data_IF_297578814294
#
_entry.id   IF_297578814294
#
_cell.length_a   1.000
_cell.length_b   1.000
_cell.length_c   1.000
_cell.angle_alpha   90.00
_cell.angle_beta   90.00
_cell.angle_gamma   90.00
#
_symmetry.space_group_name_H-M   'P 1'
#
loop_
_entity.id
_entity.type
_entity.pdbx_description
1 polymer ?
#
# COMPACT_ATOMS: atom_id res chain seq x y z
N UNK A 1 -4.74 -5.97 6.76
CA UNK A 1 -4.12 -4.82 6.16
C UNK A 1 -4.28 -3.49 7.75
N UNK A 2 -5.25 -3.55 8.34
CA UNK A 2 -4.97 -2.18 9.33
C UNK A 2 -4.11 -2.48 10.52
N UNK A 3 -2.90 -3.49 10.62
CA UNK A 3 -1.89 -3.40 10.92
C UNK A 3 -0.88 -2.29 10.59
N UNK A 4 -0.62 -2.47 9.53
CA UNK A 4 -0.07 -1.40 8.58
C UNK A 4 0.18 0.63 8.75
N UNK A 5 -1.17 0.57 9.10
CA UNK A 5 -1.68 1.93 9.73
C UNK A 5 -0.89 2.08 11.05
N UNK A 6 -1.27 1.02 12.31
CA UNK A 6 -0.72 0.94 13.20
C UNK A 6 1.01 1.40 13.26
N UNK A 7 1.45 0.44 12.50
CA UNK A 7 2.90 0.45 12.22
C UNK A 7 3.39 1.98 11.68
N UNK A 8 2.29 2.29 11.04
CA UNK A 8 3.14 3.85 10.18
C UNK A 8 2.76 4.45 11.22
N UNK A 9 2.16 4.60 11.90
CA UNK A 9 1.93 5.56 13.11
C UNK A 9 2.67 5.32 14.25
N UNK A 10 2.91 4.32 14.80
CA UNK A 10 3.93 3.98 15.87
C UNK A 10 5.41 3.97 15.04
N UNK A 11 6.11 4.13 13.95
CA UNK A 11 7.55 3.76 13.24
C UNK A 11 7.04 4.84 12.21
N UNK A 12 7.23 6.11 12.60
CA UNK A 12 6.87 7.29 11.45
C UNK A 12 8.62 7.19 11.00
N UNK A 13 9.64 6.70 11.32
CA UNK A 13 11.11 6.93 10.21
C UNK A 13 11.33 5.22 10.31
N UNK A 14 10.80 4.65 9.97
CA UNK A 14 10.86 3.31 9.36
C UNK A 14 10.79 3.57 7.77
N UNK A 15 12.17 2.54 6.87
CA UNK A 15 12.64 2.78 6.30
C UNK A 15 12.04 1.75 5.45
N UNK A 16 11.97 0.31 5.63
CA UNK A 16 12.03 -0.99 5.18
C UNK A 16 11.27 -1.66 6.06
N UNK A 17 9.69 -2.47 5.50
CA UNK A 17 9.07 -3.37 6.05
C UNK A 17 8.93 -4.51 5.37
N UNK A 18 9.30 -5.69 6.59
CA UNK A 18 8.65 -6.84 6.07
C UNK A 18 7.58 -7.66 7.00
N UNK A 19 6.22 -8.14 6.01
CA UNK A 19 5.01 -7.86 6.79
C UNK A 19 4.36 -9.78 6.38
N UNK A 20 3.82 -10.19 6.79
CA UNK A 20 2.96 -11.27 6.23
C UNK A 20 1.56 -10.65 6.02
N UNK A 21 0.90 -10.99 4.89
CA UNK A 21 -0.46 -10.30 4.34
C UNK A 21 -1.60 -11.36 4.43
N UNK A 22 -2.04 -11.56 5.41
CA UNK A 22 -2.66 -13.11 4.80
C UNK A 22 -4.01 -12.97 5.00
N UNK A 23 -4.53 -11.75 4.70
CA UNK A 23 -5.92 -11.46 4.22
C UNK A 23 -6.12 -10.39 3.67
N UNK A 24 -6.41 -9.83 2.08
CA UNK A 24 -6.21 -8.77 1.68
C UNK A 24 -7.67 -8.00 1.45
N UNK A 25 -9.07 -8.95 1.83
CA UNK A 25 -10.27 -8.88 2.08
C UNK A 25 -10.85 -7.95 2.89
N UNK A 26 -9.85 -7.24 3.94
CA UNK A 26 -10.23 -6.33 4.82
C UNK A 26 -9.37 -5.13 4.69
N UNK A 27 -9.40 -4.22 3.64
CA UNK A 27 -8.96 -2.81 3.69
C UNK A 27 -9.89 -1.97 4.38
N UNK A 28 -8.90 -1.02 5.00
CA UNK A 28 -10.07 0.14 5.93
C UNK A 28 -10.82 0.93 4.22
N UNK A 29 -11.94 1.32 4.61
CA UNK A 29 -12.40 1.99 3.50
C UNK A 29 -12.64 3.40 3.79
N UNK A 30 -11.40 4.09 2.90
CA UNK A 30 -11.66 5.92 2.80
C UNK A 30 -12.45 6.12 2.22
N UNK A 31 -13.11 7.61 2.62
CA UNK A 31 -13.68 8.45 1.57
C UNK A 31 -13.17 8.56 0.10
N UNK A 32 -13.77 8.11 -0.39
CA UNK A 32 -13.94 7.96 -2.23
C UNK A 32 -13.40 9.79 -2.46
N UNK A 33 -13.86 10.55 -1.70
CA UNK A 33 -13.46 11.81 -2.32
C UNK A 33 -12.76 12.93 -1.29
N UNK A 34 -12.02 12.07 0.09
CA UNK A 34 -11.11 12.87 0.45
C UNK A 34 -10.08 11.55 1.14
N UNK A 35 -9.46 11.14 0.48
CA UNK A 35 -8.38 10.24 1.14
C UNK A 35 -7.06 10.87 1.16
N UNK A 36 -6.88 12.42 0.87
CA UNK A 36 -6.18 12.97 0.88
C UNK A 36 -5.94 13.31 2.71
N UNK A 37 -7.03 13.38 3.32
CA UNK A 37 -7.01 13.70 4.94
C UNK A 37 -6.89 12.71 5.46
N UNK A 38 -6.63 11.46 5.13
CA UNK A 38 -6.17 10.07 5.85
C UNK A 38 -4.45 10.19 5.65
N UNK A 39 -3.71 11.14 4.65
CA UNK A 39 -2.67 10.74 4.22
C UNK A 39 -1.51 10.31 5.85
N UNK A 40 -0.81 9.61 5.75
CA UNK A 40 0.64 9.69 6.87
C UNK A 40 1.25 10.44 5.94
N UNK A 41 2.40 11.21 6.70
CA UNK A 41 4.07 11.40 6.27
C UNK A 41 4.43 10.42 6.79
N UNK A 42 4.92 9.54 6.11
CA UNK A 42 6.12 8.40 6.32
C UNK A 42 7.16 7.97 5.63
N UNK A 43 8.13 7.62 5.75
CA UNK A 43 9.64 7.36 5.13
C UNK A 43 9.59 5.63 4.77
N UNK A 44 8.58 5.37 4.44
CA UNK A 44 8.90 4.15 4.41
C UNK A 44 8.77 4.12 2.74
N UNK A 45 9.69 3.41 2.11
CA UNK A 45 10.46 3.35 0.84
C UNK A 45 10.56 1.67 0.35
N UNK A 46 10.42 0.66 1.49
CA UNK A 46 10.42 -0.82 0.54
C UNK A 46 9.10 -1.52 1.71
N UNK A 47 8.18 -2.44 0.97
CA UNK A 47 7.36 -3.42 1.29
C UNK A 47 7.72 -4.38 0.89
N UNK A 48 8.43 -5.49 1.83
CA UNK A 48 8.39 -6.70 1.28
C UNK A 48 7.28 -7.43 2.18
N UNK A 49 6.48 -8.31 0.83
CA UNK A 49 5.31 -8.97 1.60
C UNK A 49 5.43 -10.02 1.58
N UNK A 50 4.44 -11.39 2.37
CA UNK A 50 4.45 -12.65 2.14
C UNK A 50 2.65 -12.29 1.73
N UNK A 51 2.04 -13.12 0.95
CA UNK A 51 0.75 -13.38 0.52
C UNK A 51 0.65 -14.47 -0.33
N UNK A 52 0.17 -15.61 0.15
CA UNK A 52 -0.16 -16.69 -0.77
C UNK A 52 -1.46 -16.94 -1.35
N UNK A 53 -2.86 -15.79 -0.93
CA UNK A 53 -3.89 -15.79 -1.58
C UNK A 53 -4.27 -14.70 -2.51
N UNK A 54 -4.40 -15.08 -3.55
CA UNK A 54 -4.81 -13.87 -4.54
C UNK A 54 -6.57 -13.33 -4.26
N UNK A 55 -6.02 -11.89 -4.39
CA UNK A 55 -7.70 -11.30 -3.73
C UNK A 55 -8.17 -11.41 -5.82
N UNK A 56 -8.95 -11.75 -6.23
CA UNK A 56 -9.66 -11.78 -7.50
C UNK A 56 -10.72 -10.59 -7.76
N UNK A 57 -10.97 -9.71 -6.56
CA UNK A 57 -12.05 -8.51 -6.56
C UNK A 57 -11.20 -7.08 -7.07
N UNK A 58 -11.51 -6.74 -8.28
CA UNK A 58 -10.48 -5.94 -8.64
C UNK A 58 -10.58 -4.08 -8.20
N UNK A 59 -11.41 -4.08 -7.18
CA UNK A 59 -12.21 -3.16 -6.97
C UNK A 59 -11.21 -3.07 -5.20
N UNK A 60 -11.42 -4.15 -4.59
CA UNK A 60 -10.36 -4.59 -3.40
C UNK A 60 -8.77 -4.06 -3.81
N UNK A 61 -8.72 -4.91 -5.03
CA UNK A 61 -6.90 -4.26 -5.35
C UNK A 61 -6.95 -2.75 -5.24
N UNK A 62 -7.92 -2.01 -5.54
CA UNK A 62 -7.60 -0.82 -5.76
C UNK A 62 -7.69 -0.30 -4.52
N UNK A 63 -8.31 -0.06 -3.55
CA UNK A 63 -8.71 -0.10 -2.29
C UNK A 63 -7.23 -0.13 -1.60
N UNK A 64 -6.54 -1.74 -1.66
CA UNK A 64 -5.58 -1.88 -1.06
C UNK A 64 -4.82 -0.93 -1.65
N UNK A 65 -4.49 -0.33 -3.27
CA UNK A 65 -3.46 0.05 -3.70
C UNK A 65 -3.47 1.75 -2.99
N UNK A 66 -4.78 2.34 -2.94
CA UNK A 66 -5.06 3.44 -2.25
C UNK A 66 -4.74 3.31 -0.56
N UNK A 67 -4.79 2.21 -0.33
CA UNK A 67 -4.39 2.33 1.08
C UNK A 67 -2.83 2.38 1.61
N UNK A 68 -2.23 1.59 0.64
CA UNK A 68 -0.94 1.80 0.63
C UNK A 68 -0.22 3.23 0.44
N UNK A 69 -0.93 3.47 -0.40
CA UNK A 69 -0.42 4.86 -1.19
C UNK A 69 -0.81 6.11 0.31
N UNK A 70 -1.94 6.17 0.96
CA UNK A 70 -1.99 6.55 1.89
C UNK A 70 -1.04 6.72 3.25
N UNK A 71 -1.06 5.62 3.83
CA UNK A 71 0.51 5.11 4.47
C UNK A 71 1.50 5.51 4.47
N UNK A 72 2.12 4.50 3.24
CA UNK A 72 3.22 4.65 2.70
C UNK A 72 3.73 5.85 1.90
N UNK A 73 3.18 7.17 1.65
CA UNK A 73 3.51 7.91 0.16
C UNK A 73 4.71 7.77 -0.81
N UNK A 74 5.88 7.78 -0.27
CA UNK A 74 6.93 7.44 -0.64
C UNK A 74 7.41 6.39 -0.97
N UNK A 75 6.91 5.00 -0.82
CA UNK A 75 6.89 3.59 -1.46
C UNK A 75 7.28 3.31 -2.76
N UNK A 76 8.67 3.08 -2.83
CA UNK A 76 9.45 2.99 -3.95
C UNK A 76 9.09 1.52 -4.44
N UNK A 77 9.16 0.67 -3.74
CA UNK A 77 9.22 -0.76 -3.66
C UNK A 77 8.49 -1.54 -3.24
N UNK A 78 7.74 -2.12 -3.87
CA UNK A 78 7.14 -3.38 -3.14
C UNK A 78 7.88 -4.93 -3.55
N UNK A 79 7.87 -5.91 -2.74
CA UNK A 79 8.84 -6.95 -3.05
C UNK A 79 8.20 -7.90 -2.26
N UNK A 80 7.90 -9.36 -3.19
CA UNK A 80 6.97 -10.38 -2.87
C UNK A 80 8.16 -11.58 -2.20
N UNK A 81 7.96 -12.49 -1.16
CA UNK A 81 8.50 -13.70 -1.08
C UNK A 81 8.65 -14.67 -1.82
N UNK A 82 9.30 -15.98 -1.92
CA UNK A 82 9.12 -16.69 -2.79
C UNK A 82 8.28 -17.70 -2.73
N UNK A 83 6.95 -18.29 -3.85
CA UNK A 83 6.45 -18.51 -4.02
C UNK A 83 5.21 -18.16 -3.82
N UNK A 84 5.08 -16.75 -3.24
CA UNK A 84 4.22 -15.62 -3.18
C UNK A 84 3.13 -14.64 -4.56
N UNK A 85 2.20 -14.06 -4.44
CA UNK A 85 1.38 -13.79 -5.21
C UNK A 85 1.93 -12.07 -6.03
N UNK A 86 3.09 -12.90 -6.75
CA UNK A 86 3.94 -11.27 -6.92
C UNK A 86 3.24 -11.00 -8.41
N UNK A 87 3.00 -11.68 -8.83
CA UNK A 87 1.89 -10.88 -10.13
C UNK A 87 0.87 -10.10 -9.58
N UNK A 88 0.39 -10.06 -8.57
CA UNK A 88 -0.65 -9.19 -8.04
C UNK A 88 -0.09 -8.10 -7.31
N UNK A 89 1.05 -8.14 -6.82
CA UNK A 89 1.32 -6.97 -5.91
C UNK A 89 2.56 -6.64 -7.05
N UNK A 90 2.82 -6.83 -7.96
CA UNK A 90 3.25 -5.63 -9.28
C UNK A 90 2.37 -5.14 -9.16
N UNK A 91 1.09 -5.34 -10.04
CA UNK A 91 -0.15 -4.61 -10.31
C UNK A 91 -0.44 -3.51 -9.00
N UNK A 92 -0.59 -4.16 -7.97
CA UNK A 92 -0.52 -3.16 -6.72
C UNK A 92 0.36 -2.12 -6.37
N UNK A 93 1.66 -2.18 -6.85
CA UNK A 93 2.81 -1.32 -7.24
C UNK A 93 2.47 -0.52 -7.98
N UNK A 94 1.83 -1.01 -9.35
CA UNK A 94 2.19 -0.34 -10.67
C UNK A 94 0.47 0.95 -9.95
N UNK A 95 -0.64 0.62 -9.22
CA UNK A 95 -1.32 1.26 -9.14
C UNK A 95 -0.92 1.99 -8.12
N UNK A 96 -0.01 2.29 -6.76
CA UNK A 96 0.31 2.80 -6.03
C UNK A 96 1.09 4.09 -6.79
N UNK A 97 2.35 3.87 -7.93
CA UNK A 97 2.80 4.63 -8.41
C UNK A 97 1.92 5.74 -9.38
N UNK A 98 1.23 5.05 -10.06
CA UNK A 98 0.19 5.89 -10.53
C UNK A 98 -0.79 7.00 -9.64
N UNK A 99 -1.04 6.65 -8.48
CA UNK A 99 -1.41 7.21 -7.42
C UNK A 99 -0.65 8.85 -6.80
N UNK A 100 1.03 8.38 -7.05
CA UNK A 100 1.71 9.20 -6.25
C UNK A 100 2.26 10.00 -7.38
N UNK A 101 2.19 9.54 -9.00
CA UNK A 101 2.24 10.62 -9.92
C UNK A 101 1.42 11.77 -9.93
N UNK A 102 -0.36 11.28 -9.59
CA UNK A 102 -1.49 12.28 -10.31
C UNK A 102 -0.83 13.41 -9.29
N UNK A 103 -0.57 12.55 -7.82
CA UNK A 103 -0.22 13.62 -6.02
C UNK A 103 0.49 14.72 -6.77
N UNK A 104 1.40 14.56 -7.43
CA UNK A 104 2.36 15.57 -7.89
C UNK A 104 2.56 16.28 -8.95
N UNK A 105 1.56 15.76 -9.73
CA UNK A 105 1.26 16.39 -10.97
C UNK A 105 0.40 17.64 -10.57
N UNK A 106 -0.63 17.46 -9.12
CA UNK A 106 -1.67 18.44 -8.55
C UNK A 106 -0.45 19.47 -7.82
N UNK A 107 0.36 19.23 -7.43
CA UNK A 107 1.23 19.99 -6.54
C UNK A 107 2.19 20.66 -7.69
N UNK A 108 2.39 21.05 -8.56
CA UNK A 108 2.76 21.74 -9.72
C UNK A 108 2.34 22.67 -9.99
#
# INVERSE_FOLDING_TARGET
>A
LSSLRVIAESCPNLISLQSTITNLHSVPTYNRLRGADNAISHGLEILSVGNALENSNPEEILDIARHLFILFPNLKEIRTHEGQNEAQWNYIHSLVRMFQIVRLDDAA
#
